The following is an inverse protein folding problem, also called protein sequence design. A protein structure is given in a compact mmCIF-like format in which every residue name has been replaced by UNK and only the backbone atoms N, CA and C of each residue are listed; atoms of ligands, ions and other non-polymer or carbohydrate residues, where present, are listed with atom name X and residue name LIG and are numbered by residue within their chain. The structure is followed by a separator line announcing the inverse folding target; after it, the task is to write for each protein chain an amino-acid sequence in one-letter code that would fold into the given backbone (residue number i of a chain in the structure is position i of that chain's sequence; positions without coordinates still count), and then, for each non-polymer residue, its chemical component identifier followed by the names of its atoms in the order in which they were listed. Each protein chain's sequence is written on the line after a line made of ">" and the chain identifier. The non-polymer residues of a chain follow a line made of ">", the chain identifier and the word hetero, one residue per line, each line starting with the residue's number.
data_IF_866403841460
#
_entry.id   IF_866403841460
#
_cell.length_a   1.000
_cell.length_b   1.000
_cell.length_c   1.000
_cell.angle_alpha   90.00
_cell.angle_beta   90.00
_cell.angle_gamma   90.00
#
_symmetry.space_group_name_H-M   'P 1'
#
loop_
_entity.id
_entity.type
_entity.pdbx_description
1 polymer ?
#
# COMPACT_ATOMS: atom_id res chain seq x y z
N UNK A 1 23.56 49.71 28.21
CA UNK A 1 21.67 49.19 27.07
C UNK A 1 21.06 49.26 28.13
N UNK A 2 20.28 50.54 27.62
CA UNK A 2 19.16 50.83 28.73
C UNK A 2 18.26 49.71 28.52
N UNK A 3 17.26 49.21 29.25
CA UNK A 3 16.15 48.59 29.23
C UNK A 3 15.31 48.52 28.76
N UNK A 4 15.01 50.09 28.21
CA UNK A 4 13.86 50.43 26.82
C UNK A 4 14.11 50.16 25.65
N UNK A 5 15.56 50.06 25.07
CA UNK A 5 16.47 49.89 23.90
C UNK A 5 16.06 48.18 23.70
N UNK A 6 16.95 47.26 24.93
CA UNK A 6 16.34 45.95 24.71
C UNK A 6 15.05 45.41 24.58
N UNK A 7 13.82 46.02 25.27
CA UNK A 7 12.80 45.44 24.71
C UNK A 7 12.29 46.20 23.34
N UNK A 8 12.52 47.08 23.29
CA UNK A 8 12.21 47.36 22.19
C UNK A 8 12.97 46.49 20.36
N UNK A 9 14.47 46.01 20.78
CA UNK A 9 14.63 44.93 19.78
C UNK A 9 14.41 43.87 19.78
N UNK A 10 13.45 43.50 20.79
CA UNK A 10 12.86 41.89 21.19
C UNK A 10 11.52 42.10 20.93
N UNK A 11 10.74 43.01 20.49
CA UNK A 11 9.40 43.39 19.67
C UNK A 11 9.99 43.67 18.46
N UNK A 12 10.29 43.76 18.00
CA UNK A 12 10.93 43.91 16.64
C UNK A 12 11.06 42.69 15.94
N UNK A 13 11.85 41.82 16.78
CA UNK A 13 12.64 40.54 16.57
C UNK A 13 11.44 39.76 15.92
N UNK A 14 10.47 39.45 17.18
CA UNK A 14 9.30 38.88 17.44
C UNK A 14 8.32 39.50 16.14
N UNK A 15 8.31 40.47 15.69
CA UNK A 15 7.49 41.01 14.76
C UNK A 15 7.45 40.35 13.78
N UNK A 16 9.03 40.41 13.09
CA UNK A 16 9.64 40.34 11.76
C UNK A 16 9.58 38.18 11.93
N UNK A 17 9.77 37.67 13.06
CA UNK A 17 9.26 36.30 13.01
C UNK A 17 7.58 35.94 12.85
N UNK A 18 7.18 36.74 13.26
CA UNK A 18 5.49 36.16 12.83
C UNK A 18 4.78 36.54 11.77
N UNK A 19 5.66 37.66 10.60
CA UNK A 19 4.74 37.86 9.22
C UNK A 19 6.24 36.83 8.39
N UNK A 20 7.13 36.02 9.15
CA UNK A 20 7.70 35.25 8.05
C UNK A 20 7.09 33.65 8.02
N UNK A 21 6.60 33.92 8.99
CA UNK A 21 5.14 32.68 9.65
C UNK A 21 4.25 32.89 8.76
N UNK A 22 3.71 33.72 8.69
CA UNK A 22 2.30 34.09 7.99
C UNK A 22 2.71 34.06 5.83
N UNK A 23 4.06 34.37 5.54
CA UNK A 23 4.39 34.15 4.08
C UNK A 23 4.62 32.79 3.91
N UNK A 24 4.67 32.21 4.49
CA UNK A 24 4.61 30.36 4.41
C UNK A 24 3.88 29.66 4.79
N UNK A 25 2.88 30.13 5.12
CA UNK A 25 1.17 29.41 4.78
C UNK A 25 0.36 30.37 3.88
N UNK A 26 0.62 31.03 2.98
CA UNK A 26 -0.22 31.38 2.02
C UNK A 26 -0.14 31.32 0.42
N UNK A 27 0.56 29.65 0.43
CA UNK A 27 0.50 28.88 -0.93
C UNK A 27 0.49 27.35 -0.66
N UNK A 28 -0.68 27.22 -0.73
CA UNK A 28 -1.65 26.09 -1.30
C UNK A 28 -3.32 26.23 -1.23
N UNK A 29 -3.93 26.86 -1.89
CA UNK A 29 -5.39 26.74 -2.56
C UNK A 29 -5.27 26.60 -3.02
N UNK A 30 -4.92 25.15 -3.64
CA UNK A 30 -5.68 24.52 -5.07
C UNK A 30 -7.37 24.31 -4.41
N UNK A 31 -8.43 25.08 -5.66
CA UNK A 31 -9.83 24.79 -5.12
C UNK A 31 -9.89 23.36 -6.59
N UNK A 32 -10.97 22.25 -5.61
CA UNK A 32 -11.28 21.63 -6.54
C UNK A 32 -12.07 22.21 -7.98
N UNK A 33 -11.94 22.36 -8.71
CA UNK A 33 -12.90 22.85 -9.86
C UNK A 33 -14.15 21.59 -10.20
N UNK A 34 -15.31 21.71 -9.37
CA UNK A 34 -16.30 21.30 -9.95
C UNK A 34 -16.28 21.01 -11.38
N UNK A 35 -16.03 20.42 -12.04
CA UNK A 35 -16.56 20.11 -13.98
C UNK A 35 -18.19 19.20 -13.69
N UNK A 36 -19.10 20.13 -13.46
CA UNK A 36 -20.53 19.42 -13.42
C UNK A 36 -20.27 19.28 -15.27
N UNK A 37 -20.29 17.68 -15.17
CA UNK A 37 -20.74 17.25 -16.59
C UNK A 37 -22.67 17.10 -16.53
N UNK A 38 -22.45 17.52 -17.85
CA UNK A 38 -24.26 17.60 -17.48
C UNK A 38 -24.27 16.37 -18.26
N UNK A 39 -25.39 15.07 -17.84
CA UNK A 39 -25.77 14.25 -18.05
C UNK A 39 -26.44 14.07 -19.44
N UNK A 40 -26.32 13.75 -20.45
CA UNK A 40 -27.37 14.05 -21.83
C UNK A 40 -27.69 12.11 -21.76
N UNK A 41 -28.80 12.15 -21.55
CA UNK A 41 -29.27 11.05 -21.14
C UNK A 41 -29.58 10.44 -23.22
N UNK A 42 -28.59 9.30 -22.88
CA UNK A 42 -28.85 8.70 -24.59
C UNK A 42 -29.30 6.94 -23.63
N UNK A 43 -30.57 6.86 -23.87
CA UNK A 43 -30.94 5.19 -23.69
C UNK A 43 -29.97 4.65 -24.81
N UNK A 44 -29.01 3.95 -23.85
CA UNK A 44 -28.25 2.45 -24.51
C UNK A 44 -28.72 0.80 -24.30
N UNK A 45 -29.72 0.83 -24.60
CA UNK A 45 -29.63 -0.90 -24.50
C UNK A 45 -28.73 -1.70 -23.42
N UNK A 46 -29.38 -1.83 -22.28
CA UNK A 46 -28.59 -2.68 -21.12
C UNK A 46 -28.75 -4.20 -22.05
N UNK A 47 -27.46 -3.90 -22.59
CA UNK A 47 -26.30 -5.46 -23.11
C UNK A 47 -26.10 -6.59 -21.42
N UNK A 48 -26.85 -7.09 -21.28
CA UNK A 48 -26.16 -8.15 -19.66
C UNK A 48 -25.28 -8.92 -20.63
N UNK A 49 -23.96 -8.53 -20.33
CA UNK A 49 -22.89 -9.12 -19.99
C UNK A 49 -22.99 -9.87 -19.25
N UNK A 50 -23.68 -11.20 -19.20
CA UNK A 50 -23.32 -12.08 -18.22
C UNK A 50 -21.81 -12.48 -18.46
N UNK A 51 -21.21 -12.06 -18.06
CA UNK A 51 -20.00 -12.16 -18.02
C UNK A 51 -19.77 -14.02 -17.19
N UNK A 52 -19.44 -14.42 -17.67
CA UNK A 52 -19.48 -16.00 -17.00
C UNK A 52 -18.45 -16.02 -15.75
N UNK A 53 -18.99 -16.34 -14.24
CA UNK A 53 -18.25 -16.55 -13.57
C UNK A 53 -16.58 -17.11 -13.43
N UNK A 54 -16.00 -16.04 -13.54
CA UNK A 54 -14.45 -16.57 -14.04
C UNK A 54 -14.17 -17.61 -12.89
N UNK A 55 -13.85 -18.66 -13.00
CA UNK A 55 -13.07 -19.73 -12.97
C UNK A 55 -12.17 -19.15 -11.44
N UNK A 56 -12.66 -19.55 -10.24
CA UNK A 56 -12.06 -18.91 -9.18
C UNK A 56 -10.52 -19.39 -8.84
N UNK A 57 -10.18 -20.62 -9.82
CA UNK A 57 -8.84 -21.33 -9.39
C UNK A 57 -7.88 -20.63 -10.26
N UNK A 58 -8.08 -19.45 -11.18
CA UNK A 58 -7.08 -18.78 -11.80
C UNK A 58 -6.81 -17.05 -11.66
N UNK A 59 -5.20 -16.92 -10.84
CA UNK A 59 -4.59 -15.92 -10.47
C UNK A 59 -4.80 -14.83 -11.64
N UNK A 60 -5.65 -14.18 -11.66
CA UNK A 60 -5.53 -12.66 -12.83
C UNK A 60 -4.60 -11.97 -13.01
N UNK A 61 -4.49 -11.37 -13.99
CA UNK A 61 -3.27 -10.76 -14.41
C UNK A 61 -3.42 -9.14 -13.50
N UNK A 62 -4.60 -8.89 -13.16
CA UNK A 62 -4.97 -8.02 -12.19
C UNK A 62 -3.74 -8.04 -10.61
N UNK A 63 -4.25 -9.47 -10.36
CA UNK A 63 -3.43 -9.71 -9.11
C UNK A 63 -2.04 -9.78 -9.10
N UNK A 64 -1.70 -10.36 -10.44
CA UNK A 64 0.06 -10.45 -10.62
C UNK A 64 0.31 -8.69 -10.63
N UNK A 65 0.13 -7.56 -11.15
CA UNK A 65 0.20 -6.61 -11.20
C UNK A 65 -0.20 -5.70 -9.65
N UNK A 66 -0.92 -6.34 -8.82
CA UNK A 66 -0.63 -5.63 -7.63
C UNK A 66 0.56 -6.55 -6.86
N UNK A 67 0.59 -7.64 -6.95
CA UNK A 67 2.03 -7.89 -6.16
C UNK A 67 3.37 -7.43 -7.00
N UNK A 68 3.23 -7.31 -8.34
CA UNK A 68 4.33 -6.63 -8.45
C UNK A 68 4.62 -5.35 -8.35
N UNK A 69 3.73 -4.79 -7.88
CA UNK A 69 3.82 -3.14 -7.36
C UNK A 69 4.34 -3.03 -5.85
N UNK A 70 3.53 -4.05 -5.17
CA UNK A 70 3.62 -3.69 -3.91
C UNK A 70 4.43 -4.34 -3.51
N UNK A 71 4.62 -6.03 -3.46
CA UNK A 71 5.12 -6.79 -2.80
C UNK A 71 6.58 -7.52 -3.63
N UNK A 72 6.52 -7.46 -4.75
CA UNK A 72 7.53 -8.08 -5.11
C UNK A 72 9.11 -6.83 -4.89
N UNK A 73 9.21 -5.21 -4.32
CA UNK A 73 9.48 -4.71 -4.27
C UNK A 73 10.61 -5.65 -2.83
N UNK A 74 10.10 -6.28 -2.33
CA UNK A 74 10.90 -6.56 -1.26
C UNK A 74 10.60 -8.72 -1.20
N UNK A 75 10.06 -9.20 -2.03
CA UNK A 75 9.74 -10.31 -2.16
C UNK A 75 10.15 -11.02 -3.79
N UNK A 76 10.91 -9.45 -4.21
CA UNK A 76 11.20 -10.16 -5.91
C UNK A 76 9.89 -10.47 -6.91
N UNK A 77 9.81 -10.18 -8.41
CA UNK A 77 8.91 -10.32 -9.62
C UNK A 77 8.57 -11.84 -9.41
N UNK A 78 9.63 -12.94 -9.00
CA UNK A 78 9.47 -14.20 -8.99
C UNK A 78 9.23 -15.16 -7.75
N UNK A 79 8.98 -14.14 -6.54
CA UNK A 79 8.93 -14.39 -5.41
C UNK A 79 10.06 -15.15 -4.41
N UNK A 80 10.83 -14.84 -4.93
CA UNK A 80 12.43 -15.50 -4.76
C UNK A 80 12.89 -14.77 -3.01
N UNK A 81 12.43 -13.47 -3.12
CA UNK A 81 12.97 -12.83 -1.70
C UNK A 81 13.86 -12.30 -1.98
N UNK A 82 14.50 -11.64 -3.40
CA UNK A 82 15.32 -11.36 -4.50
C UNK A 82 14.58 -10.07 -4.55
N UNK A 83 13.85 -8.75 -3.99
CA UNK A 83 12.95 -7.45 -4.54
C UNK A 83 14.39 -6.97 -4.26
N UNK A 84 14.49 -5.29 -5.34
CA UNK A 84 15.17 -4.67 -4.96
C UNK A 84 15.37 -4.14 -3.35
N UNK A 85 14.61 -4.09 -2.68
CA UNK A 85 15.24 -3.63 -0.84
C UNK A 85 15.26 -5.08 -0.01
N UNK A 86 14.96 -6.18 -0.37
CA UNK A 86 15.37 -7.03 -0.28
C UNK A 86 16.94 -7.16 1.39
N UNK A 87 18.54 -6.31 0.10
CA UNK A 87 19.08 -6.46 0.79
C UNK A 87 19.03 -5.69 2.07
N UNK A 88 18.52 -4.45 1.93
CA UNK A 88 18.55 -3.38 3.02
C UNK A 88 17.52 -4.35 4.26
N UNK A 89 16.91 -5.01 4.49
CA UNK A 89 15.99 -5.70 5.27
C UNK A 89 16.81 -6.34 6.12
N UNK A 90 17.01 -6.19 7.64
CA UNK A 90 17.44 -6.71 8.50
C UNK A 90 17.23 -8.14 9.00
N UNK A 91 15.92 -8.77 8.29
CA UNK A 91 15.28 -9.84 8.15
C UNK A 91 15.28 -10.19 6.91
N UNK A 92 15.39 -11.16 6.24
CA UNK A 92 15.62 -11.45 4.54
C UNK A 92 13.75 -11.33 4.34
N UNK A 93 13.16 -11.32 3.21
CA UNK A 93 11.58 -11.43 2.78
C UNK A 93 11.93 -13.00 2.49
N UNK A 94 10.40 -13.06 2.87
CA UNK A 94 9.83 -14.88 2.52
C UNK A 94 10.31 -15.19 1.26
N UNK A 95 11.00 -16.15 0.77
CA UNK A 95 10.68 -16.58 -0.45
C UNK A 95 9.20 -17.22 -0.95
N UNK A 96 8.55 -16.91 -1.55
CA UNK A 96 7.59 -17.18 -2.08
C UNK A 96 7.70 -18.60 -3.08
N UNK A 97 8.11 -19.14 -3.08
CA UNK A 97 8.59 -20.44 -4.03
C UNK A 97 9.17 -21.66 -3.55
N UNK A 98 9.71 -21.70 -1.93
CA UNK A 98 9.37 -22.77 -0.58
C UNK A 98 8.10 -23.37 -0.92
N UNK A 99 7.86 -24.34 -1.13
CA UNK A 99 6.54 -24.94 -1.30
C UNK A 99 6.84 -25.89 0.27
N UNK A 100 8.04 -26.48 0.78
CA UNK A 100 7.93 -27.11 2.18
C UNK A 100 8.01 -26.04 2.91
N UNK A 101 8.19 -24.66 3.40
CA UNK A 101 7.88 -24.16 4.34
C UNK A 101 6.27 -23.52 4.31
N UNK A 102 5.49 -22.97 3.20
CA UNK A 102 4.33 -22.33 2.86
C UNK A 102 3.08 -23.33 2.77
N UNK A 103 3.31 -25.14 2.61
CA UNK A 103 2.77 -25.85 3.21
C UNK A 103 2.53 -26.37 4.66
N UNK A 104 2.86 -25.91 5.21
CA UNK A 104 2.95 -25.99 7.16
C UNK A 104 1.97 -24.73 7.09
N UNK A 105 1.72 -23.60 6.32
CA UNK A 105 0.98 -22.46 6.59
C UNK A 105 -0.20 -22.77 6.12
N UNK A 106 -1.35 -22.46 6.84
CA UNK A 106 -2.98 -22.20 6.25
C UNK A 106 -3.00 -21.08 5.92
N UNK A 107 -4.09 -21.15 4.49
CA UNK A 107 -4.61 -19.66 4.01
C UNK A 107 -4.26 -18.84 4.45
N UNK A 108 -5.51 -19.14 5.54
CA UNK A 108 -5.95 -17.96 7.06
C UNK A 108 -4.44 -17.27 7.59
N UNK A 109 -3.23 -17.77 7.98
CA UNK A 109 -2.12 -17.49 8.28
C UNK A 109 -1.39 -16.81 6.92
N UNK A 110 -1.57 -16.96 6.11
CA UNK A 110 -0.78 -16.04 5.16
C UNK A 110 -1.77 -14.77 4.53
N UNK A 111 -3.08 -15.22 4.86
CA UNK A 111 -4.47 -13.93 4.66
C UNK A 111 -3.58 -13.18 6.22
N UNK A 112 -3.85 -13.45 7.38
CA UNK A 112 -3.40 -12.54 8.54
C UNK A 112 -1.79 -11.70 8.22
N UNK A 113 -1.03 -12.90 7.66
CA UNK A 113 0.27 -12.11 7.65
C UNK A 113 0.83 -10.68 6.41
N UNK A 114 -0.35 -11.26 5.54
CA UNK A 114 -0.51 -10.15 4.69
C UNK A 114 -1.59 -9.01 5.15
N UNK A 115 -2.24 -9.32 5.85
CA UNK A 115 -3.78 -8.11 6.34
C UNK A 115 -2.87 -7.40 7.40
N UNK A 116 -2.45 -7.95 8.23
CA UNK A 116 -1.64 -7.54 9.65
C UNK A 116 -0.46 -7.14 9.41
N UNK A 117 0.48 -7.38 8.60
CA UNK A 117 1.95 -7.23 8.68
C UNK A 117 2.64 -8.63 9.32
N UNK A 118 3.97 -7.99 9.50
CA UNK A 118 4.88 -9.19 9.53
C UNK A 118 5.16 -8.87 11.37
N UNK A 119 4.78 -7.86 12.38
CA UNK A 119 4.53 -7.93 13.51
C UNK A 119 3.43 -8.63 14.11
N UNK A 120 2.83 -8.99 13.80
CA UNK A 120 1.27 -9.29 14.11
C UNK A 120 1.97 -10.71 14.07
N UNK A 121 2.16 -11.96 13.20
CA UNK A 121 2.31 -12.67 13.15
C UNK A 121 3.44 -12.78 13.89
N UNK A 122 4.60 -12.41 14.47
CA UNK A 122 5.67 -12.94 15.13
C UNK A 122 7.04 -12.65 14.49
N UNK A 123 6.86 -11.88 13.08
CA UNK A 123 8.06 -11.27 12.09
C UNK A 123 8.24 -9.91 12.66
N UNK A 124 9.10 -9.66 11.72
CA UNK A 124 9.66 -8.30 11.43
C UNK A 124 8.98 -7.16 11.36
N UNK A 125 9.10 -5.74 11.65
CA UNK A 125 7.92 -4.58 11.54
C UNK A 125 8.10 -4.14 10.12
N UNK A 126 9.57 -4.99 9.23
CA UNK A 126 9.62 -4.15 7.64
C UNK A 126 8.38 -4.70 6.92
N UNK A 127 7.74 -5.60 7.15
CA UNK A 127 6.24 -5.90 6.02
C UNK A 127 5.20 -5.19 6.83
N UNK A 128 4.42 -4.41 6.07
CA UNK A 128 3.52 -3.25 6.53
C UNK A 128 2.32 -4.23 6.55
N UNK A 129 1.28 -3.58 7.33
CA UNK A 129 0.26 -4.45 6.94
C UNK A 129 -0.54 -3.37 6.14
N UNK A 130 -1.47 -4.93 5.24
CA UNK A 130 -2.39 -4.00 4.12
C UNK A 130 -3.71 -3.71 4.04
N UNK A 131 -4.21 -4.05 5.26
CA UNK A 131 -5.83 -3.96 5.56
C UNK A 131 -6.57 -2.34 4.96
N UNK A 132 -5.77 -1.49 5.35
CA UNK A 132 -5.72 -0.16 4.97
C UNK A 132 -5.73 0.05 3.30
N UNK A 133 -5.10 -0.84 2.64
CA UNK A 133 -4.56 -0.75 1.09
C UNK A 133 -5.30 -1.47 0.35
N UNK A 134 -5.99 -2.78 1.09
CA UNK A 134 -6.72 -4.06 -0.25
C UNK A 134 -7.74 -4.44 0.97
N UNK A 135 -9.28 -4.49 0.34
CA UNK A 135 -9.76 -5.38 0.31
C UNK A 135 -9.55 -6.85 0.83
N UNK A 136 -10.01 -7.67 1.36
CA UNK A 136 -10.14 -8.43 2.21
C UNK A 136 -9.84 -9.88 0.97
N UNK A 137 -10.80 -9.47 -0.44
CA UNK A 137 -11.01 -10.33 -1.39
C UNK A 137 -9.58 -10.28 -2.04
N UNK A 138 -8.83 -9.27 -2.18
CA UNK A 138 -7.76 -8.85 -2.84
C UNK A 138 -6.60 -9.67 -2.42
N UNK A 139 -6.81 -9.62 -0.84
CA UNK A 139 -6.01 -10.42 -0.14
C UNK A 139 -5.90 -11.86 -0.08
N UNK A 140 -6.89 -12.39 -0.28
CA UNK A 140 -7.39 -13.71 -0.13
C UNK A 140 -7.11 -14.14 -1.81
N UNK A 141 -6.63 -13.44 -2.89
CA UNK A 141 -6.15 -13.38 -4.12
C UNK A 141 -4.66 -13.00 -4.40
N UNK A 142 -4.02 -12.41 -3.36
CA UNK A 142 -2.74 -12.72 -2.98
C UNK A 142 -2.14 -13.64 -2.74
N UNK A 143 -2.87 -14.55 -1.50
CA UNK A 143 -2.33 -15.84 -1.01
C UNK A 143 -2.41 -17.02 -2.31
N UNK A 144 -3.85 -17.16 -3.01
CA UNK A 144 -4.02 -17.59 -3.93
C UNK A 144 -2.75 -18.03 -4.89
N UNK A 145 -2.00 -16.24 -5.14
CA UNK A 145 -1.18 -16.21 -6.07
C UNK A 145 0.22 -16.36 -5.02
N UNK A 146 0.87 -16.75 -3.98
CA UNK A 146 1.83 -16.97 -3.47
C UNK A 146 1.58 -18.52 -3.44
N UNK A 147 0.27 -18.99 -3.30
CA UNK A 147 0.67 -20.81 -3.61
C UNK A 147 0.50 -21.12 -4.93
N UNK A 148 0.30 -20.39 -6.21
CA UNK A 148 0.72 -20.78 -7.63
C UNK A 148 2.59 -20.41 -7.50
N UNK A 149 2.86 -19.66 -6.73
CA UNK A 149 4.41 -19.34 -7.29
C UNK A 149 5.23 -20.78 -6.38
N UNK A 150 4.67 -20.77 -5.30
CA UNK A 150 5.17 -22.09 -4.74
C UNK A 150 4.84 -23.56 -5.33
N UNK A 151 3.67 -23.42 -6.16
CA UNK A 151 2.83 -24.82 -6.94
C UNK A 151 2.92 -25.92 -5.46
N UNK A 152 1.72 -25.25 -4.10
CA UNK A 152 1.91 -26.17 -3.35
C UNK A 152 0.58 -25.42 -2.49
N UNK A 153 -0.29 -26.14 -2.13
CA UNK A 153 -1.02 -25.97 -1.60
C UNK A 153 -1.11 -26.26 0.54
N UNK A 154 -1.97 -26.01 1.03
CA UNK A 154 -1.54 -26.18 2.80
C UNK A 154 -2.14 -27.06 3.32
N UNK A 155 -1.26 -28.05 4.04
CA UNK A 155 -1.26 -29.50 4.79
C UNK A 155 -2.64 -29.30 5.06
#
# INVERSE_FOLDING_TARGET
>A
MNKKSFLELLIKTIQISMLLVFVVFSGCNSEPTHHQAQAKKTDAVVQNDFQPMMDVSSVTEKIRRVYRRYCAQCHGVKGHGDGINAPYLVIPPRDHTKGDYLETRSDQQLFDAIKLGGLAVGRAPCMPAWEHTFENETIRSLVNYIRELCDCKAL
#
